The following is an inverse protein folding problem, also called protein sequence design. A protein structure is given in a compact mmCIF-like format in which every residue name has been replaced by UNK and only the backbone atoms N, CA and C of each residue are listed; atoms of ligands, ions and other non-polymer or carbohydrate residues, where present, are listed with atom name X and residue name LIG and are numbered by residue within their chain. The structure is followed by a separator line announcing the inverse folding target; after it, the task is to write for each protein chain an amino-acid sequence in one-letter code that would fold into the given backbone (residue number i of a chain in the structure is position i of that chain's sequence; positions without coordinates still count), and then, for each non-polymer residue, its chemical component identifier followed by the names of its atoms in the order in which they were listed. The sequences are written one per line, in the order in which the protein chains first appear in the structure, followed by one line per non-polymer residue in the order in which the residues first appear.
data_IF_359342771725
#
_entry.id   IF_359342771725
#
_cell.length_a   1.000
_cell.length_b   1.000
_cell.length_c   1.000
_cell.angle_alpha   90.00
_cell.angle_beta   90.00
_cell.angle_gamma   90.00
#
_symmetry.space_group_name_H-M   'P 1'
#
loop_
_entity.id
_entity.type
_entity.pdbx_description
1 polymer ?
#
# COMPACT_ATOMS: atom_id res chain seq x y z
N UNK A 1 10.99 -23.93 3.25
CA UNK A 1 11.91 -23.82 1.93
C UNK A 1 11.48 -21.46 1.78
N UNK A 2 12.88 -21.35 2.05
CA UNK A 2 12.81 -19.91 1.33
C UNK A 2 13.49 -19.26 0.01
N UNK A 3 12.77 -18.76 -0.71
CA UNK A 3 13.52 -18.07 -2.06
C UNK A 3 13.37 -16.42 -2.28
N UNK A 4 14.62 -15.73 -2.20
CA UNK A 4 15.02 -14.46 -2.35
C UNK A 4 14.82 -14.02 -3.07
N UNK A 5 13.87 -13.49 -3.99
CA UNK A 5 13.99 -12.93 -5.38
C UNK A 5 14.67 -11.50 -5.39
N UNK A 6 14.58 -10.50 -4.41
CA UNK A 6 15.32 -9.52 -4.63
C UNK A 6 15.51 -9.10 -2.91
N UNK A 7 15.99 -7.95 -2.88
CA UNK A 7 16.90 -7.79 -1.05
C UNK A 7 15.67 -7.72 -0.35
N UNK A 8 14.37 -7.42 -1.15
CA UNK A 8 13.25 -7.38 0.31
C UNK A 8 11.84 -8.30 0.29
N UNK A 9 12.34 -8.95 -1.08
CA UNK A 9 10.69 -9.98 -1.16
C UNK A 9 11.43 -11.43 -1.01
N UNK A 10 10.77 -12.00 -0.47
CA UNK A 10 11.28 -13.79 0.48
C UNK A 10 9.80 -13.96 0.37
N UNK A 11 10.18 -15.46 -0.19
CA UNK A 11 8.70 -16.28 -0.23
C UNK A 11 9.16 -17.43 0.09
N UNK A 12 8.22 -17.66 1.38
CA UNK A 12 8.09 -18.40 2.42
C UNK A 12 7.24 -19.53 2.35
N UNK A 13 7.68 -21.07 2.24
CA UNK A 13 6.98 -21.82 2.33
C UNK A 13 7.31 -23.27 3.55
N UNK A 14 6.16 -22.78 4.74
CA UNK A 14 6.13 -23.47 5.57
C UNK A 14 6.11 -24.81 5.82
N UNK A 15 5.61 -25.70 4.96
CA UNK A 15 5.03 -26.49 5.15
C UNK A 15 5.58 -27.26 3.51
N UNK A 16 7.09 -27.33 3.00
CA UNK A 16 7.07 -27.82 1.82
C UNK A 16 7.34 -29.67 1.52
N UNK A 17 6.85 -29.76 0.09
CA UNK A 17 7.06 -30.96 0.34
C UNK A 17 8.20 -31.09 -1.29
N UNK A 18 9.15 -31.55 -1.21
CA UNK A 18 10.47 -31.19 -2.06
C UNK A 18 10.72 -32.30 -2.92
N UNK A 19 10.93 -32.65 -4.06
CA UNK A 19 11.68 -34.10 -4.60
C UNK A 19 12.16 -33.23 -5.98
N UNK A 20 13.77 -34.54 -5.62
CA UNK A 20 15.17 -33.91 -6.66
C UNK A 20 15.05 -35.13 -7.40
N UNK A 21 15.66 -34.42 -8.76
CA UNK A 21 15.62 -34.86 -9.59
C UNK A 21 17.37 -35.97 -9.69
N UNK A 22 16.85 -37.12 -9.99
CA UNK A 22 18.30 -37.91 -9.43
C UNK A 22 19.56 -37.86 -10.57
N UNK A 23 19.48 -37.20 -11.26
CA UNK A 23 20.22 -36.88 -12.31
C UNK A 23 20.80 -35.31 -12.62
N UNK A 24 19.92 -34.66 -12.07
CA UNK A 24 20.14 -32.97 -11.94
C UNK A 24 20.06 -31.88 -10.65
N UNK A 25 20.92 -30.92 -10.42
CA UNK A 25 20.38 -30.39 -9.06
C UNK A 25 18.73 -29.57 -9.92
N UNK A 26 17.80 -30.16 -10.20
CA UNK A 26 16.37 -29.69 -10.42
C UNK A 26 15.73 -29.76 -8.92
N UNK A 27 15.15 -29.02 -8.85
CA UNK A 27 14.26 -29.00 -7.15
C UNK A 27 12.63 -29.04 -8.10
N UNK A 28 11.64 -29.64 -7.38
CA UNK A 28 10.66 -29.40 -7.58
C UNK A 28 10.23 -29.23 -5.44
N UNK A 29 9.86 -27.83 -5.97
CA UNK A 29 8.59 -27.79 -4.33
C UNK A 29 7.47 -27.24 -4.39
N UNK A 30 6.48 -28.36 -3.28
CA UNK A 30 4.99 -28.14 -3.88
C UNK A 30 4.55 -27.72 -2.13
N UNK A 31 3.99 -26.78 -2.45
CA UNK A 31 3.45 -26.05 -1.01
C UNK A 31 3.03 -24.64 -1.10
N UNK A 32 2.53 -24.18 0.54
CA UNK A 32 1.63 -22.78 0.05
C UNK A 32 2.90 -21.76 0.25
N UNK A 33 3.30 -20.81 -0.67
CA UNK A 33 3.96 -19.81 -0.85
C UNK A 33 3.49 -18.37 -0.15
N UNK A 34 3.87 -17.75 1.06
CA UNK A 34 3.58 -16.63 1.72
C UNK A 34 4.44 -15.89 1.13
N UNK A 35 4.61 -14.29 1.12
CA UNK A 35 5.35 -13.26 0.51
C UNK A 35 5.28 -12.76 1.75
N UNK A 36 6.54 -12.64 2.19
CA UNK A 36 7.29 -11.80 3.01
C UNK A 36 7.71 -10.07 2.46
N UNK A 37 7.90 -9.10 2.63
CA UNK A 37 8.18 -7.79 2.21
C UNK A 37 9.02 -6.91 3.27
N UNK A 38 10.45 -7.55 3.58
CA UNK A 38 10.89 -6.47 4.64
C UNK A 38 10.91 -5.37 4.16
N UNK A 39 10.53 -4.45 3.07
CA UNK A 39 10.33 -3.02 3.19
C UNK A 39 9.14 -2.58 4.15
N UNK A 40 8.09 -3.00 3.58
CA UNK A 40 6.73 -2.83 4.71
C UNK A 40 6.60 -2.92 5.34
N UNK A 41 7.07 -3.57 6.24
CA UNK A 41 7.43 -4.54 7.61
C UNK A 41 8.23 -2.95 8.20
N UNK A 42 9.36 -2.59 7.86
CA UNK A 42 10.21 -1.57 7.97
C UNK A 42 9.86 -0.32 8.10
N UNK A 43 8.66 0.33 7.28
CA UNK A 43 7.93 1.10 7.20
C UNK A 43 7.05 1.46 8.15
N UNK A 44 6.02 -0.02 8.23
CA UNK A 44 5.56 0.03 9.32
C UNK A 44 5.75 0.41 10.73
N UNK A 45 7.23 -0.24 10.80
CA UNK A 45 8.00 -0.16 12.62
C UNK A 45 8.41 1.08 12.31
N UNK A 46 9.22 1.78 11.79
CA UNK A 46 9.32 3.39 11.84
C UNK A 46 8.56 4.06 11.93
N UNK A 47 7.05 4.03 11.38
CA UNK A 47 6.23 5.15 11.80
C UNK A 47 5.51 4.62 13.44
N UNK A 48 5.58 3.89 13.97
CA UNK A 48 5.40 3.25 15.11
C UNK A 48 6.24 4.64 15.97
N UNK A 49 7.49 4.04 15.39
CA UNK A 49 9.05 4.98 16.14
C UNK A 49 8.82 6.23 16.33
N UNK A 50 7.95 7.20 15.34
CA UNK A 50 7.60 8.34 14.83
C UNK A 50 6.63 8.81 15.98
N UNK A 51 5.55 7.50 16.30
CA UNK A 51 3.83 8.14 17.37
C UNK A 51 4.64 7.71 18.67
N UNK A 52 5.77 7.47 19.10
CA UNK A 52 6.39 7.70 20.70
C UNK A 52 6.17 9.03 20.90
N UNK A 53 5.22 9.90 21.49
CA UNK A 53 5.47 11.05 22.41
C UNK A 53 6.58 10.66 23.64
N UNK A 54 7.90 10.88 23.40
CA UNK A 54 9.31 11.67 24.53
C UNK A 54 8.20 12.05 25.45
N UNK A 55 8.21 11.29 26.61
CA UNK A 55 7.75 12.06 27.84
C UNK A 55 9.03 12.45 28.44
N UNK A 56 9.31 13.29 28.48
CA UNK A 56 10.11 14.17 29.55
C UNK A 56 9.07 15.35 30.22
N UNK A 57 8.91 15.01 31.37
CA UNK A 57 8.46 16.14 32.23
C UNK A 57 8.73 17.51 32.61
N UNK A 58 7.89 18.39 32.61
CA UNK A 58 7.41 19.80 32.89
C UNK A 58 8.49 20.72 33.08
N UNK A 59 8.24 21.61 32.12
CA UNK A 59 9.10 23.39 32.13
C UNK A 59 7.74 24.21 31.63
N UNK A 60 7.12 25.11 32.25
CA UNK A 60 6.16 25.91 31.99
C UNK A 60 7.15 27.44 31.06
N UNK A 61 6.97 27.40 30.31
CA UNK A 61 6.67 29.27 29.90
C UNK A 61 5.77 29.01 28.62
N UNK A 62 4.82 30.28 28.37
CA UNK A 62 4.11 30.48 27.00
C UNK A 62 4.63 31.69 26.11
N UNK A 63 3.67 31.55 25.00
CA UNK A 63 3.77 32.05 23.61
C UNK A 63 4.74 31.75 22.53
N UNK A 64 4.02 30.91 21.51
CA UNK A 64 4.15 31.69 20.37
C UNK A 64 3.75 30.00 19.33
N UNK A 65 2.22 30.08 19.06
CA UNK A 65 1.23 29.63 18.26
C UNK A 65 2.27 30.00 16.85
N UNK A 66 2.89 29.55 15.68
CA UNK A 66 2.50 29.60 14.19
C UNK A 66 1.15 28.54 13.64
N UNK A 67 0.14 28.73 13.54
CA UNK A 67 -0.59 27.89 12.38
C UNK A 67 0.38 27.13 11.75
N UNK A 68 0.34 25.87 11.53
CA UNK A 68 0.90 25.01 10.25
C UNK A 68 -0.50 24.73 10.33
N UNK A 69 -1.38 25.32 9.48
CA UNK A 69 -1.89 24.70 8.04
C UNK A 69 -1.10 23.90 7.23
N UNK A 70 -1.48 22.78 6.25
CA UNK A 70 -0.99 21.63 5.72
C UNK A 70 -0.26 20.65 5.97
N UNK A 71 -1.23 19.68 6.07
CA UNK A 71 -2.00 18.70 4.71
C UNK A 71 -3.35 18.32 5.53
N UNK A 72 -4.59 18.81 5.34
CA UNK A 72 -5.60 18.24 5.55
C UNK A 72 -5.63 17.16 4.39
N UNK A 73 -6.96 16.66 4.29
CA UNK A 73 -7.32 15.60 3.01
C UNK A 73 -6.07 14.25 3.20
N UNK A 74 -6.40 13.45 4.69
CA UNK A 74 -6.84 11.97 4.19
C UNK A 74 -8.05 11.79 4.13
N UNK A 75 -8.97 12.60 3.23
CA UNK A 75 -10.17 11.95 2.99
C UNK A 75 -10.61 10.51 2.56
N UNK A 76 -11.45 10.11 4.07
CA UNK A 76 -11.20 8.47 3.89
C UNK A 76 -12.51 9.12 2.44
N UNK A 77 -12.08 8.73 1.53
CA UNK A 77 -12.78 9.18 0.35
C UNK A 77 -13.82 7.76 -0.24
N UNK A 78 -14.56 8.02 0.80
CA UNK A 78 -16.42 7.33 0.84
C UNK A 78 -16.22 6.32 0.00
N UNK A 79 -15.19 4.99 0.04
CA UNK A 79 -15.63 4.35 -0.82
C UNK A 79 -16.80 3.61 -1.21
N UNK A 80 -17.66 3.61 0.14
CA UNK A 80 -18.93 2.83 -0.07
C UNK A 80 -19.68 3.00 -1.12
N UNK A 81 -19.90 1.85 -1.94
CA UNK A 81 -20.56 1.77 -3.26
C UNK A 81 -19.55 2.06 -4.31
N UNK A 82 -18.58 1.94 -4.55
CA UNK A 82 -17.27 1.91 -5.61
C UNK A 82 -16.38 1.09 -5.42
N UNK A 83 -16.17 0.33 -6.71
CA UNK A 83 -15.72 -1.30 -6.93
C UNK A 83 -13.95 -0.87 -6.76
N UNK A 84 -13.47 -1.16 -5.72
CA UNK A 84 -11.51 -0.90 -5.83
C UNK A 84 -11.13 -1.19 -6.50
N UNK A 85 -11.54 -2.59 -7.55
CA UNK A 85 -11.13 -2.74 -8.64
C UNK A 85 -11.25 -1.44 -9.67
N UNK A 86 -12.30 -0.72 -9.75
CA UNK A 86 -12.59 0.41 -10.76
C UNK A 86 -11.55 1.88 -10.59
N UNK A 87 -11.43 1.68 -9.13
CA UNK A 87 -10.42 3.15 -8.46
C UNK A 87 -9.02 2.57 -9.19
N UNK A 88 -8.89 1.15 -8.75
CA UNK A 88 -7.03 0.53 -9.05
C UNK A 88 -7.34 0.70 -10.80
N UNK A 89 -8.41 0.62 -11.74
CA UNK A 89 -8.05 0.75 -13.08
C UNK A 89 -7.88 1.97 -13.74
N UNK A 90 -8.47 3.19 -13.05
CA UNK A 90 -9.09 4.09 -13.22
C UNK A 90 -7.38 4.84 -13.07
N UNK A 91 -6.82 4.49 -11.61
CA UNK A 91 -5.28 5.17 -10.98
C UNK A 91 -4.21 4.54 -12.01
N UNK A 92 -4.43 3.21 -12.31
CA UNK A 92 -3.73 2.82 -13.35
C UNK A 92 -3.23 3.57 -14.81
N UNK A 93 -5.11 3.47 -15.40
CA UNK A 93 -4.77 4.20 -16.62
C UNK A 93 -4.19 5.87 -17.28
N UNK A 94 -4.62 6.07 -15.81
CA UNK A 94 -4.63 7.96 -16.05
C UNK A 94 -3.62 8.74 -14.83
N UNK A 95 -2.73 7.87 -14.24
CA UNK A 95 -2.08 8.33 -13.32
C UNK A 95 -2.84 9.74 -12.38
N UNK A 96 -3.85 9.08 -12.00
CA UNK A 96 -4.51 10.14 -10.71
C UNK A 96 -4.30 9.79 -9.62
N UNK A 97 -4.67 10.55 -8.62
CA UNK A 97 -4.50 10.23 -7.37
C UNK A 97 -5.85 9.81 -6.78
N UNK A 98 -5.64 8.81 -5.62
CA UNK A 98 -6.64 7.87 -5.50
C UNK A 98 -8.02 8.85 -4.80
N UNK A 99 -8.29 9.93 -4.59
CA UNK A 99 -9.47 10.73 -4.13
C UNK A 99 -10.03 10.97 -5.71
N UNK A 100 -8.84 11.39 -6.45
CA UNK A 100 -9.42 12.01 -7.90
C UNK A 100 -10.22 10.74 -8.31
N UNK A 101 -9.80 9.47 -8.32
CA UNK A 101 -10.36 8.49 -9.35
C UNK A 101 -11.83 8.48 -8.56
N UNK A 102 -11.82 8.25 -7.58
CA UNK A 102 -12.82 8.08 -6.37
C UNK A 102 -13.87 9.20 -6.87
N UNK A 103 -13.02 10.49 -6.95
CA UNK A 103 -13.95 11.47 -7.11
C UNK A 103 -15.22 11.22 -8.71
N UNK A 104 -14.13 10.97 -9.69
CA UNK A 104 -14.51 10.65 -11.21
C UNK A 104 -15.49 9.82 -11.34
N UNK A 105 -15.24 8.70 -10.22
CA UNK A 105 -16.26 7.45 -10.30
C UNK A 105 -17.50 7.75 -9.93
N UNK A 106 -17.70 8.75 -8.87
CA UNK A 106 -18.73 8.99 -8.21
C UNK A 106 -19.39 9.93 -9.23
N UNK A 107 -18.55 11.09 -9.49
CA UNK A 107 -19.73 11.99 -10.96
C UNK A 107 -20.04 11.23 -11.73
N UNK A 108 -19.55 10.08 -12.00
CA UNK A 108 -19.83 9.21 -13.19
C UNK A 108 -20.83 8.42 -13.27
N UNK A 109 -21.30 7.78 -11.97
CA UNK A 109 -22.09 6.72 -11.49
C UNK A 109 -21.77 5.53 -11.54
N UNK A 110 -20.30 5.24 -11.13
CA UNK A 110 -19.29 4.26 -11.00
C UNK A 110 -18.84 3.73 -12.57
N UNK A 111 -19.33 5.03 -13.28
CA UNK A 111 -18.65 4.19 -15.30
C UNK A 111 -17.24 4.36 -14.96
N UNK A 112 -16.59 3.60 -15.24
CA UNK A 112 -14.80 3.79 -15.26
C UNK A 112 -14.90 4.37 -16.86
N UNK A 113 -15.69 4.18 -17.21
CA UNK A 113 -15.13 4.39 -19.26
C UNK A 113 -15.15 5.67 -19.05
N UNK A 114 -16.60 5.83 -18.63
CA UNK A 114 -16.75 7.56 -18.37
C UNK A 114 -15.86 8.31 -17.39
N UNK A 115 -15.64 7.52 -16.50
CA UNK A 115 -14.13 8.12 -15.84
C UNK A 115 -12.63 8.25 -16.29
N UNK A 116 -12.61 6.97 -16.81
CA UNK A 116 -11.35 7.12 -17.33
C UNK A 116 -11.25 8.43 -18.69
N UNK A 117 -12.34 8.59 -19.40
CA UNK A 117 -12.31 9.66 -20.15
C UNK A 117 -12.40 11.09 -20.05
N UNK A 118 -12.97 11.30 -18.77
CA UNK A 118 -12.78 12.81 -18.30
C UNK A 118 -11.23 12.72 -17.84
N UNK A 119 -11.02 12.37 -16.88
CA UNK A 119 -9.64 12.19 -16.70
C UNK A 119 -7.95 12.22 -17.16
N UNK A 120 -8.30 11.60 -18.50
CA UNK A 120 -7.66 11.27 -19.81
C UNK A 120 -7.61 12.70 -20.22
N UNK A 121 -8.85 13.55 -20.15
CA UNK A 121 -8.83 14.68 -21.29
C UNK A 121 -8.52 15.74 -20.08
N UNK A 122 -8.41 15.50 -19.55
CA UNK A 122 -7.48 16.42 -18.15
C UNK A 122 -5.86 16.98 -17.79
#
# INVERSE_FOLDING_TARGET
VTVKKSKNILFVISKPDVHKSVNSDTYVVFGEAKIEDLSAQAQASAAEQFTQPSTLPLGADSVAQPAVEEVEEEGDADESGIEPKDIELVMSQVSCSRSKAVAALRANNNDIVEAIMQLSSS
#
